data_IF_289976939961
#
_entry.id   IF_289976939961
#
_cell.length_a   1.000
_cell.length_b   1.000
_cell.length_c   1.000
_cell.angle_alpha   90.00
_cell.angle_beta   90.00
_cell.angle_gamma   90.00
#
_symmetry.space_group_name_H-M   'P 1'
#
loop_
_entity.id
_entity.type
_entity.pdbx_description
1 polymer ?
#
# COMPACT_ATOMS: atom_id res chain seq x y z
N UNK A 1 -10.85 16.65 6.32
CA UNK A 1 -10.95 16.40 5.19
C UNK A 1 -9.80 15.47 4.49
N UNK A 2 -10.32 14.07 4.91
CA UNK A 2 -9.02 13.03 4.75
C UNK A 2 -8.71 12.83 2.76
N UNK A 3 -7.30 13.30 2.99
CA UNK A 3 -7.25 14.32 1.51
C UNK A 3 -7.76 13.41 -0.17
N UNK A 4 -8.07 13.89 -0.55
CA UNK A 4 -8.39 12.63 -2.33
C UNK A 4 -7.63 12.48 -2.98
N UNK A 5 -6.27 13.14 -2.50
CA UNK A 5 -4.40 12.36 -3.00
C UNK A 5 -4.37 11.29 -2.09
N UNK A 6 -5.05 10.54 -0.64
CA UNK A 6 -4.55 9.64 -0.07
C UNK A 6 -5.17 8.49 -0.90
N UNK A 7 -6.51 8.51 -0.99
CA UNK A 7 -8.05 7.82 -1.80
C UNK A 7 -6.95 7.18 -3.44
N UNK A 8 -6.69 9.02 -3.71
CA UNK A 8 -6.25 8.35 -5.32
C UNK A 8 -4.92 7.70 -5.05
N UNK A 9 -4.01 7.83 -4.05
CA UNK A 9 -2.62 7.11 -4.27
C UNK A 9 -3.01 5.11 -4.05
N UNK A 10 -4.35 4.81 -3.08
CA UNK A 10 -4.54 3.66 -2.99
C UNK A 10 -5.39 3.20 -4.30
N UNK A 11 -5.87 4.11 -5.41
CA UNK A 11 -6.52 3.50 -6.48
C UNK A 11 -5.21 3.43 -7.76
N UNK A 12 -4.52 4.18 -7.63
CA UNK A 12 -2.93 4.29 -8.57
C UNK A 12 -2.41 3.00 -8.47
N UNK A 13 -2.45 2.55 -6.49
CA UNK A 13 -1.63 1.43 -6.21
C UNK A 13 -2.31 -0.30 -6.59
N UNK A 14 -3.63 -0.14 -6.55
CA UNK A 14 -4.64 -0.92 -7.30
C UNK A 14 -4.84 -1.29 -8.55
N UNK A 15 -4.55 0.06 -9.43
CA UNK A 15 -4.82 -0.40 -10.34
C UNK A 15 -2.96 -0.83 -11.32
N UNK A 16 -2.07 -0.47 -10.28
CA UNK A 16 -0.73 -1.20 -10.79
C UNK A 16 -1.05 -2.66 -10.70
N UNK A 17 -1.22 -3.30 -8.85
CA UNK A 17 -1.40 -4.45 -8.66
C UNK A 17 -2.61 -4.98 -10.04
N UNK A 18 -3.52 -4.54 -10.53
CA UNK A 18 -4.07 -5.45 -11.35
C UNK A 18 -3.52 -5.67 -12.68
N UNK A 19 -2.81 -4.23 -13.01
CA UNK A 19 -2.04 -4.23 -14.34
C UNK A 19 -1.03 -5.46 -13.92
N UNK A 20 -0.22 -5.41 -12.99
CA UNK A 20 0.66 -6.25 -13.03
C UNK A 20 0.16 -8.17 -12.56
N UNK A 21 -0.84 -8.12 -11.86
CA UNK A 21 -1.89 -9.83 -12.06
C UNK A 21 -2.24 -9.89 -13.82
N UNK A 22 -2.70 -9.05 -14.41
CA UNK A 22 -2.98 -9.07 -15.75
C UNK A 22 -1.93 -9.49 -16.56
N UNK A 23 -0.70 -8.71 -16.63
CA UNK A 23 0.63 -9.31 -17.47
C UNK A 23 1.10 -11.06 -16.94
N UNK A 24 1.12 -10.79 -15.29
CA UNK A 24 1.00 -12.16 -15.07
C UNK A 24 0.16 -13.58 -15.72
N UNK A 25 -1.09 -13.63 -15.68
CA UNK A 25 -1.62 -14.00 -16.48
C UNK A 25 -1.49 -14.39 -17.84
N UNK A 26 -0.92 -13.04 -18.39
CA UNK A 26 -0.56 -13.40 -20.33
C UNK A 26 0.74 -14.20 -19.90
N UNK A 27 1.60 -14.16 -19.25
CA UNK A 27 2.75 -14.90 -18.83
C UNK A 27 2.76 -16.26 -18.38
N UNK A 28 1.99 -16.66 -17.68
CA UNK A 28 1.73 -17.94 -17.92
C UNK A 28 1.13 -18.90 -18.30
N UNK A 29 -0.02 -18.04 -19.49
CA UNK A 29 -0.80 -18.56 -20.85
C UNK A 29 0.29 -18.71 -21.66
N UNK A 30 1.64 -18.26 -21.75
CA UNK A 30 2.32 -18.44 -22.72
C UNK A 30 3.08 -19.40 -21.97
N UNK A 31 3.34 -19.96 -20.67
CA UNK A 31 4.69 -20.76 -20.03
C UNK A 31 4.55 -22.10 -19.68
N UNK A 32 5.74 -22.85 -19.78
CA UNK A 32 4.95 -24.20 -19.79
C UNK A 32 5.07 -24.59 -17.50
N UNK A 33 4.53 -25.64 -17.70
CA UNK A 33 3.64 -25.60 -16.43
C UNK A 33 4.68 -26.08 -15.50
N UNK A 34 5.65 -25.88 -15.49
CA UNK A 34 7.29 -25.69 -14.19
C UNK A 34 7.28 -24.36 -13.78
N UNK A 35 7.49 -23.54 -14.87
CA UNK A 35 7.98 -22.39 -14.29
C UNK A 35 6.50 -21.27 -13.70
N UNK A 36 5.44 -21.55 -13.77
CA UNK A 36 4.75 -21.50 -13.04
C UNK A 36 4.40 -20.95 -11.74
N UNK A 37 4.95 -21.91 -11.00
CA UNK A 37 5.29 -22.24 -9.37
C UNK A 37 6.46 -21.58 -9.00
N UNK A 38 7.50 -21.16 -9.75
CA UNK A 38 9.01 -20.25 -8.69
C UNK A 38 8.25 -18.37 -9.30
N UNK A 39 7.19 -18.68 -10.57
CA UNK A 39 6.76 -17.26 -10.78
C UNK A 39 5.35 -16.55 -9.91
N UNK A 40 4.77 -17.72 -9.39
CA UNK A 40 3.63 -17.47 -8.52
C UNK A 40 4.21 -16.74 -6.98
N UNK A 41 5.40 -17.42 -6.71
CA UNK A 41 6.55 -17.34 -5.44
C UNK A 41 6.86 -16.53 -5.45
N UNK A 42 7.31 -15.98 -6.31
CA UNK A 42 8.04 -14.59 -6.89
C UNK A 42 6.84 -13.05 -6.53
N UNK A 43 5.72 -13.57 -7.23
CA UNK A 43 4.91 -12.89 -7.22
C UNK A 43 3.89 -12.66 -5.44
N UNK A 44 3.91 -13.56 -5.07
CA UNK A 44 3.88 -13.30 -3.54
C UNK A 44 4.72 -12.85 -2.79
N UNK A 45 5.62 -12.97 -2.95
CA UNK A 45 7.21 -12.09 -2.46
C UNK A 45 6.96 -10.66 -2.59
N UNK A 46 6.65 -10.34 -3.93
CA UNK A 46 6.44 -8.96 -4.72
C UNK A 46 4.98 -8.14 -3.70
N UNK A 47 4.00 -8.98 -3.63
CA UNK A 47 3.02 -8.58 -2.97
C UNK A 47 3.41 -8.27 -1.64
N UNK A 48 3.66 -9.11 -0.27
CA UNK A 48 4.47 -9.47 0.54
C UNK A 48 5.29 -7.44 1.08
N UNK A 49 6.56 -7.40 -0.24
CA UNK A 49 6.91 -5.91 0.08
C UNK A 49 6.54 -5.08 -0.19
N UNK A 50 5.40 -4.92 -1.22
CA UNK A 50 4.45 -3.85 -1.29
C UNK A 50 3.36 -3.55 -0.27
N UNK A 51 3.12 -4.34 0.01
CA UNK A 51 2.29 -4.17 1.21
C UNK A 51 3.20 -4.21 2.61
N UNK A 52 4.31 -4.26 2.58
CA UNK A 52 4.69 -3.82 3.81
C UNK A 52 5.39 -2.48 3.43
N UNK A 53 6.25 -2.11 2.48
CA UNK A 53 5.87 -0.43 2.27
C UNK A 53 4.94 0.23 2.46
N UNK A 54 3.36 -0.29 1.87
CA UNK A 54 2.21 0.19 1.91
C UNK A 54 1.85 0.43 3.72
N UNK A 55 1.94 -0.37 4.40
CA UNK A 55 1.73 0.10 5.69
C UNK A 55 2.86 0.51 6.75
N UNK A 56 3.53 0.50 6.16
CA UNK A 56 4.72 1.52 6.86
C UNK A 56 4.47 2.92 6.38
N UNK A 57 4.19 3.69 5.18
CA UNK A 57 3.83 4.87 4.90
C UNK A 57 2.26 5.06 5.80
N UNK A 58 1.48 4.32 5.71
CA UNK A 58 0.01 4.31 6.48
C UNK A 58 0.17 4.70 8.45
N UNK A 59 1.76 3.50 8.45
CA UNK A 59 1.50 4.12 10.21
C UNK A 59 2.39 5.10 10.02
N UNK A 60 3.87 5.99 9.32
CA UNK A 60 3.88 7.22 9.24
C UNK A 60 2.98 8.25 9.23
N UNK A 61 1.78 8.15 8.45
CA UNK A 61 0.56 9.11 8.53
C UNK A 61 -0.13 8.81 9.57
N UNK A 62 -0.51 7.87 10.09
CA UNK A 62 -1.13 7.68 11.24
C UNK A 62 -0.35 8.35 12.55
N UNK A 63 0.98 8.53 12.87
CA UNK A 63 1.91 9.13 13.33
C UNK A 63 1.51 10.49 13.96
N UNK A 64 1.57 11.11 12.33
CA UNK A 64 1.68 12.65 12.04
C UNK A 64 0.38 13.03 12.52
N UNK A 65 -1.16 12.31 12.32
CA UNK A 65 -2.02 12.82 13.06
C UNK A 65 -2.16 12.55 14.60
N UNK A 66 -1.85 11.59 14.43
CA UNK A 66 -1.80 11.58 16.05
C UNK A 66 -0.98 12.58 17.12
N UNK A 67 -0.02 13.26 16.26
CA UNK A 67 1.09 14.23 17.07
C UNK A 67 0.36 15.78 16.81
N UNK A 68 -0.38 16.11 15.81
CA UNK A 68 -0.87 16.89 15.47
C UNK A 68 -2.50 16.74 16.48
N UNK A 69 -3.57 15.60 16.53
CA UNK A 69 -4.09 15.91 17.33
C UNK A 69 -3.99 16.32 19.15
N UNK A 70 -2.60 15.71 19.41
CA UNK A 70 -2.34 15.87 20.38
C UNK A 70 -1.90 17.78 21.06
N UNK A 71 -0.98 18.16 20.06
CA UNK A 71 -0.43 19.48 20.23
C UNK A 71 -1.47 20.37 20.26
N UNK A 72 -3.22 20.27 19.28
CA UNK A 72 -4.19 21.29 19.20
C UNK A 72 -5.09 20.24 20.87
N UNK A 73 -4.77 19.07 21.68
CA UNK A 73 -5.47 19.08 22.47
C UNK A 73 -4.79 20.41 23.99
N UNK A 74 -3.43 20.21 23.31
CA UNK A 74 -2.47 20.89 24.37
C UNK A 74 -2.48 22.10 24.47
N UNK A 75 -3.00 22.82 23.63
CA UNK A 75 -2.87 24.44 23.00
C UNK A 75 -4.95 24.52 23.27
N UNK A 76 -5.29 23.92 23.45
CA UNK A 76 -6.91 24.33 23.80
C UNK A 76 -7.51 23.87 25.50
N UNK A 77 -5.99 23.62 25.97
CA UNK A 77 -6.26 23.35 27.17
C UNK A 77 -6.63 24.78 27.97
N UNK A 78 -7.19 25.07 28.71
CA UNK A 78 -7.48 26.41 29.19
C UNK A 78 -6.41 26.73 30.68
N UNK A 79 -5.46 25.78 30.62
CA UNK A 79 -4.07 25.89 31.62
C UNK A 79 -3.08 26.26 31.02
N UNK A 80 -3.09 27.06 29.82
CA UNK A 80 -1.28 27.44 29.19
C UNK A 80 -1.65 29.17 29.44
#
# INVERSE_FOLDING_TARGET
MINSTERSDILVFNCYLCHVRYLLTCYVYSTKIGEISDISKCFENFVSQALGVLTRIYAAELRLILKERCYCLFLSSPYA
#
